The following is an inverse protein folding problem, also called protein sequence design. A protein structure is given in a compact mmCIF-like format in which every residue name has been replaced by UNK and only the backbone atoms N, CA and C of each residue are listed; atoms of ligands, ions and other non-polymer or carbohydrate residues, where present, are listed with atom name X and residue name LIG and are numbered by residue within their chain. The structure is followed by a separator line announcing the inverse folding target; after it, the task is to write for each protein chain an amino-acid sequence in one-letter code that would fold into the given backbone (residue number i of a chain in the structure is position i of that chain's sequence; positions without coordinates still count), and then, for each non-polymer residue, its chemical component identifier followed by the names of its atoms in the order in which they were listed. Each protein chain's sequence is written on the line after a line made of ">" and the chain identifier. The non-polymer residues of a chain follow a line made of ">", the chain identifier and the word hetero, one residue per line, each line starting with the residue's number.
data_IF_804949699902
#
_entry.id   IF_804949699902
#
_cell.length_a   1.000
_cell.length_b   1.000
_cell.length_c   1.000
_cell.angle_alpha   90.00
_cell.angle_beta   90.00
_cell.angle_gamma   90.00
#
_symmetry.space_group_name_H-M   'P 1'
#
loop_
_entity.id
_entity.type
_entity.pdbx_description
1 polymer ?
#
# COMPACT_ATOMS: atom_id res chain seq x y z
N UNK A 1 18.11 5.03 17.41
CA UNK A 1 17.49 5.36 16.76
C UNK A 1 16.55 4.23 15.75
N UNK A 2 15.36 4.26 17.07
CA UNK A 2 14.35 3.52 16.81
C UNK A 2 13.73 3.57 15.24
N UNK A 3 13.63 2.70 14.48
CA UNK A 3 13.12 2.57 13.12
C UNK A 3 10.86 2.88 13.59
N UNK A 4 10.75 2.98 12.63
CA UNK A 4 8.95 3.54 12.95
C UNK A 4 8.56 1.94 12.81
N UNK A 5 9.18 0.73 12.28
CA UNK A 5 8.52 -0.56 12.20
C UNK A 5 9.55 -1.88 12.69
N UNK A 6 9.61 -1.26 14.34
CA UNK A 6 10.27 -1.90 15.53
C UNK A 6 9.32 -3.27 15.29
N UNK A 7 10.26 -4.54 15.95
CA UNK A 7 10.55 -5.73 16.21
C UNK A 7 8.60 -6.10 16.93
N UNK A 8 8.27 -5.28 17.67
CA UNK A 8 7.40 -5.63 18.41
C UNK A 8 5.80 -5.16 17.43
N UNK A 9 6.34 -3.76 16.90
CA UNK A 9 5.40 -3.51 15.63
C UNK A 9 4.85 -4.18 14.87
N UNK A 10 5.93 -5.46 14.03
CA UNK A 10 5.51 -6.18 13.55
C UNK A 10 4.71 -7.65 13.47
N UNK A 11 5.54 -7.97 14.66
CA UNK A 11 4.66 -8.80 15.55
C UNK A 11 2.79 -8.29 16.04
N UNK A 12 3.15 -7.47 16.33
CA UNK A 12 1.72 -6.72 16.71
C UNK A 12 0.68 -6.93 15.08
N UNK A 13 1.28 -6.14 14.37
CA UNK A 13 0.69 -5.86 12.98
C UNK A 13 0.18 -7.83 12.64
N UNK A 14 1.55 -8.58 12.31
CA UNK A 14 1.00 -10.08 12.27
C UNK A 14 -0.05 -10.34 13.30
N UNK A 15 -0.25 -10.50 14.14
CA UNK A 15 -0.92 -10.94 15.22
C UNK A 15 -2.59 -10.33 14.68
N UNK A 16 -2.32 -9.49 14.41
CA UNK A 16 -3.91 -8.56 14.37
C UNK A 16 -4.51 -8.69 13.18
N UNK A 17 -3.64 -9.06 12.04
CA UNK A 17 -3.69 -9.12 10.66
C UNK A 17 -4.29 -10.66 10.94
N UNK A 18 -3.27 -12.13 11.08
CA UNK A 18 -3.94 -13.00 11.02
C UNK A 18 -5.32 -13.10 11.42
N UNK A 19 -5.90 -12.13 12.61
CA UNK A 19 -7.14 -12.15 13.47
C UNK A 19 -7.98 -11.39 12.52
N UNK A 20 -7.60 -11.34 11.73
CA UNK A 20 -8.75 -10.39 10.32
C UNK A 20 -9.08 -9.02 10.93
N UNK A 21 -8.41 -8.71 12.06
CA UNK A 21 -8.51 -6.95 12.05
C UNK A 21 -8.17 -6.16 10.62
N UNK A 22 -8.85 -5.17 10.68
CA UNK A 22 -8.77 -3.99 8.94
C UNK A 22 -7.61 -3.26 9.03
N UNK A 23 -6.75 -2.87 8.43
CA UNK A 23 -5.53 -2.18 8.27
C UNK A 23 -5.78 -0.70 9.26
N UNK A 24 -6.87 -0.47 8.90
CA UNK A 24 -7.34 1.10 9.90
C UNK A 24 -7.10 0.72 11.17
N UNK A 25 -7.44 -0.19 11.40
CA UNK A 25 -8.04 -0.41 13.08
C UNK A 25 -6.39 -1.02 13.80
N UNK A 26 -5.87 -2.06 12.75
CA UNK A 26 -4.34 -1.79 13.08
C UNK A 26 -3.32 -0.42 13.27
N UNK A 27 -3.75 0.36 12.38
CA UNK A 27 -3.22 1.53 12.31
C UNK A 27 -3.39 2.15 13.56
N UNK A 28 -4.34 2.52 14.01
CA UNK A 28 -4.96 2.82 15.02
C UNK A 28 -4.15 2.46 16.48
N UNK A 29 -4.06 0.88 16.66
CA UNK A 29 -3.58 0.23 17.53
C UNK A 29 -1.99 0.69 17.22
N UNK A 30 -1.33 0.85 16.47
CA UNK A 30 -0.16 0.68 16.32
C UNK A 30 0.47 2.32 16.88
N UNK A 31 -0.52 3.05 16.37
CA UNK A 31 -0.08 4.80 17.19
C UNK A 31 1.41 5.51 17.01
N UNK A 32 1.61 5.09 16.01
CA UNK A 32 3.13 5.58 15.56
C UNK A 32 3.36 6.42 14.28
N UNK A 33 2.56 7.30 14.13
CA UNK A 33 2.47 7.84 12.68
C UNK A 33 2.18 6.72 11.85
N UNK A 34 1.73 5.76 11.43
CA UNK A 34 1.67 4.46 10.56
C UNK A 34 0.65 4.93 9.95
N UNK A 35 -0.04 4.69 9.20
CA UNK A 35 -0.65 5.22 8.21
C UNK A 35 -1.47 3.59 8.20
N UNK A 36 -3.12 3.56 7.65
CA UNK A 36 -3.68 2.40 6.96
C UNK A 36 -2.75 1.81 5.71
N UNK A 37 -2.63 2.74 4.94
CA UNK A 37 -1.68 2.46 3.73
C UNK A 37 0.03 1.84 3.88
N UNK A 38 0.44 2.11 5.30
CA UNK A 38 2.05 1.83 5.68
C UNK A 38 1.29 0.52 6.22
N UNK A 39 0.24 0.17 6.70
CA UNK A 39 0.32 -1.52 7.27
C UNK A 39 -0.39 -2.30 6.25
N UNK A 40 -1.06 -1.93 5.15
CA UNK A 40 -1.01 -2.97 3.47
C UNK A 40 0.31 -3.18 3.16
N UNK A 41 0.99 -1.83 3.15
CA UNK A 41 2.64 -1.97 2.46
C UNK A 41 3.38 -2.95 3.55
N UNK A 42 3.54 -2.96 4.71
CA UNK A 42 4.12 -3.62 5.42
C UNK A 42 3.89 -5.39 5.62
N UNK A 43 2.16 -5.46 5.75
CA UNK A 43 1.88 -6.69 5.00
C UNK A 43 2.12 -7.27 4.42
N UNK A 44 2.22 -6.52 2.96
CA UNK A 44 2.57 -6.72 1.59
C UNK A 44 4.18 -7.49 1.97
N UNK A 45 4.81 -6.55 2.36
CA UNK A 45 6.42 -6.80 2.09
C UNK A 45 6.57 -8.38 3.17
N UNK A 46 5.78 -8.64 3.87
CA UNK A 46 5.70 -9.81 5.19
C UNK A 46 4.95 -11.03 4.28
N UNK A 47 4.32 -10.95 3.52
CA UNK A 47 3.96 -11.97 2.57
C UNK A 47 1.98 -12.38 3.44
N UNK A 48 1.92 -11.54 4.26
CA UNK A 48 0.53 -11.83 4.93
C UNK A 48 -0.58 -11.71 4.08
N UNK A 49 -0.53 -11.11 2.91
CA UNK A 49 -1.42 -11.02 2.02
C UNK A 49 -2.42 -12.26 1.23
N UNK A 50 -1.20 -13.23 1.14
CA UNK A 50 -1.96 -14.28 0.06
C UNK A 50 -2.70 -15.28 1.15
N UNK A 51 -2.39 -15.01 2.57
CA UNK A 51 -3.49 -16.26 3.11
C UNK A 51 -4.97 -15.43 3.50
N UNK A 52 -4.59 -14.23 3.74
CA UNK A 52 -5.95 -13.41 3.79
C UNK A 52 -6.38 -12.90 3.03
N UNK A 53 -6.23 -12.00 1.64
CA UNK A 53 -6.32 -11.01 0.87
C UNK A 53 -6.55 -11.74 -0.23
N UNK A 54 -6.75 -12.80 -0.84
CA UNK A 54 -7.37 -13.62 -1.98
C UNK A 54 -9.13 -12.81 -2.33
N UNK A 55 -9.25 -12.19 -1.05
CA UNK A 55 -10.62 -11.58 -1.72
C UNK A 55 -10.51 -10.01 -2.66
N UNK A 56 -9.20 -9.90 -3.09
CA UNK A 56 -8.84 -8.56 -3.75
C UNK A 56 -8.55 -8.65 -5.17
N UNK A 57 -8.02 -9.75 -5.26
CA UNK A 57 -7.79 -9.80 -6.86
C UNK A 57 -7.99 -9.98 -7.67
N UNK A 58 -9.49 -9.94 -7.66
CA UNK A 58 -10.45 -9.72 -8.52
C UNK A 58 -10.74 -8.19 -9.31
N UNK A 59 -9.99 -7.44 -8.24
CA UNK A 59 -9.56 -5.91 -9.04
C UNK A 59 -8.75 -5.69 -10.06
N UNK A 60 -7.72 -6.16 -9.56
CA UNK A 60 -6.11 -5.60 -10.30
C UNK A 60 -6.63 -6.33 -11.37
N UNK A 61 -6.63 -6.88 -11.77
CA UNK A 61 -7.06 -7.13 -13.35
C UNK A 61 -8.39 -6.77 -14.39
N UNK A 62 -9.38 -5.81 -13.82
CA UNK A 62 -9.94 -4.96 -13.85
C UNK A 62 -9.53 -3.67 -14.51
N UNK A 63 -8.95 -3.15 -13.75
CA UNK A 63 -8.41 -1.82 -13.51
C UNK A 63 -6.61 -1.58 -13.84
N UNK A 64 -7.20 -2.16 -15.40
CA UNK A 64 -5.94 -1.39 -16.44
C UNK A 64 -6.79 -0.93 -17.18
N UNK A 65 -6.38 0.42 -17.30
CA UNK A 65 -7.20 1.55 -17.93
C UNK A 65 -6.35 0.99 -19.01
N UNK A 66 -7.31 0.79 -20.12
CA UNK A 66 -6.93 0.44 -21.68
C UNK A 66 -7.37 2.02 -21.64
N UNK A 67 -6.08 2.89 -22.01
CA UNK A 67 -6.46 4.01 -22.49
C UNK A 67 -6.42 5.56 -21.40
N UNK A 68 -5.15 5.92 -21.05
CA UNK A 68 -5.11 7.36 -20.69
C UNK A 68 -3.86 7.76 -21.70
N UNK A 69 -4.13 7.77 -23.05
CA UNK A 69 -3.04 8.64 -23.63
C UNK A 69 -2.88 10.11 -23.00
N UNK A 70 -2.33 10.23 -22.43
CA UNK A 70 -2.00 11.78 -21.81
C UNK A 70 -0.29 11.98 -22.26
N UNK A 71 -0.39 11.51 -23.92
CA UNK A 71 0.19 12.63 -24.92
C UNK A 71 0.04 14.49 -24.89
N UNK A 72 0.62 14.89 -23.54
CA UNK A 72 0.84 16.47 -23.54
C UNK A 72 1.71 16.38 -22.63
N UNK A 73 2.98 16.45 -22.74
CA UNK A 73 4.07 17.39 -23.04
C UNK A 73 4.57 16.99 -24.09
N UNK A 74 4.45 17.41 -25.29
CA UNK A 74 4.74 17.79 -26.22
C UNK A 74 5.70 19.72 -26.03
N UNK A 75 7.04 19.69 -25.70
CA UNK A 75 8.07 20.30 -25.80
C UNK A 75 7.75 21.21 -26.18
N UNK A 76 7.95 22.89 -25.87
CA UNK A 76 7.82 23.88 -27.06
C UNK A 76 9.53 24.22 -27.83
N UNK A 77 9.18 23.79 -29.19
CA UNK A 77 10.35 24.31 -29.64
C UNK A 77 9.94 25.71 -30.23
N UNK A 78 10.93 26.39 -29.34
CA UNK A 78 11.23 27.62 -29.92
C UNK A 78 11.87 28.21 -31.10
N UNK A 79 11.35 28.43 -32.14
CA UNK A 79 11.52 28.76 -33.78
C UNK A 79 12.20 30.64 -33.25
N UNK A 80 13.60 30.18 -33.70
CA UNK A 80 13.99 31.18 -33.87
C UNK A 80 13.65 32.20 -35.17
N UNK A 81 14.07 33.14 -35.14
CA UNK A 81 13.81 34.22 -36.22
C UNK A 81 14.65 35.24 -36.19
#
# INVERSE_FOLDING_TARGET
>A
MTVPWDEQGKEVLTRLWLAGETARMIAEKLGRGVTRNAVIGKAHRLGLTGKHGSKSLKWARAFRPKGSDQQRWRKPKTRAR
#
